data_IF_915867214952
#
_entry.id   IF_915867214952
#
_cell.length_a   1.000
_cell.length_b   1.000
_cell.length_c   1.000
_cell.angle_alpha   90.00
_cell.angle_beta   90.00
_cell.angle_gamma   90.00
#
_symmetry.space_group_name_H-M   'P 1'
#
loop_
_entity.id
_entity.type
_entity.pdbx_description
1 polymer ?
#
# COMPACT_ATOMS: atom_id res chain seq x y z
N UNK A 1 12.70 -14.01 8.79
CA UNK A 1 12.85 -14.72 8.01
C UNK A 1 11.85 -13.88 6.69
N UNK A 2 12.47 -13.79 5.47
CA UNK A 2 11.80 -13.58 4.19
C UNK A 2 10.34 -13.70 4.29
N UNK A 3 10.08 -15.19 4.49
CA UNK A 3 8.91 -16.03 4.41
C UNK A 3 7.53 -15.20 5.84
N UNK A 4 7.94 -15.04 6.54
CA UNK A 4 7.76 -14.64 7.81
C UNK A 4 7.26 -12.85 7.65
N UNK A 5 8.23 -12.23 7.19
CA UNK A 5 7.90 -10.53 6.60
C UNK A 5 6.90 -10.66 5.79
N UNK A 6 6.91 -11.72 4.86
CA UNK A 6 6.22 -11.86 3.59
C UNK A 6 4.90 -11.69 4.52
N UNK A 7 4.13 -12.87 4.80
CA UNK A 7 3.24 -13.72 5.64
C UNK A 7 2.90 -12.52 6.65
N UNK A 8 3.42 -11.79 7.00
CA UNK A 8 3.04 -10.51 7.95
C UNK A 8 2.57 -9.61 7.81
N UNK A 9 3.13 -9.19 6.14
CA UNK A 9 3.06 -8.02 5.66
C UNK A 9 1.38 -8.64 4.99
N UNK A 10 1.30 -9.57 4.46
CA UNK A 10 0.13 -9.93 3.76
C UNK A 10 -1.78 -9.99 5.35
N UNK A 11 -1.07 -10.07 6.06
CA UNK A 11 -1.94 -10.24 7.28
C UNK A 11 -1.96 -8.70 7.58
N UNK A 12 -0.98 -8.09 7.96
CA UNK A 12 -1.23 -6.52 8.06
C UNK A 12 -2.21 -5.85 6.94
N UNK A 13 -1.56 -5.87 5.62
CA UNK A 13 -2.75 -5.60 4.78
C UNK A 13 -4.22 -6.18 4.29
N UNK A 14 -4.01 -7.23 5.39
CA UNK A 14 -5.84 -7.60 5.33
C UNK A 14 -6.50 -6.91 6.20
N UNK A 15 -5.64 -6.81 7.62
CA UNK A 15 -6.43 -6.21 8.73
C UNK A 15 -6.68 -4.75 8.21
N UNK A 16 -5.98 -3.84 7.79
CA UNK A 16 -6.44 -2.49 7.10
C UNK A 16 -7.32 -2.39 5.87
N UNK A 17 -7.31 -3.37 4.65
CA UNK A 17 -8.10 -2.84 3.84
C UNK A 17 -8.90 -3.90 3.69
N UNK A 18 -9.12 -4.90 3.99
CA UNK A 18 -10.07 -6.21 3.92
C UNK A 18 -10.40 -6.56 2.75
N UNK A 19 -11.83 -6.59 2.37
CA UNK A 19 -11.73 -7.53 1.07
C UNK A 19 -11.42 -6.34 -0.22
N UNK A 20 -10.87 -5.61 0.15
CA UNK A 20 -10.32 -4.18 -0.88
C UNK A 20 -8.72 -4.00 -0.92
N UNK A 21 -7.99 -5.59 -0.42
CA UNK A 21 -6.69 -5.54 -0.47
C UNK A 21 -6.24 -5.64 -1.42
N UNK A 22 -5.26 -4.52 -2.23
CA UNK A 22 -4.92 -4.77 -3.44
C UNK A 22 -5.77 -4.34 -5.06
N UNK A 23 -6.54 -3.66 -4.18
CA UNK A 23 -7.71 -3.26 -5.21
C UNK A 23 -7.43 -1.59 -5.64
N UNK A 24 -8.33 -1.51 -6.29
CA UNK A 24 -8.38 -0.22 -6.86
C UNK A 24 -9.93 0.30 -6.69
N UNK A 25 -10.83 -0.80 -6.39
CA UNK A 25 -12.12 -0.98 -5.65
C UNK A 25 -12.20 0.14 -4.36
N UNK A 26 -11.19 -0.06 -3.69
CA UNK A 26 -10.78 0.84 -2.67
C UNK A 26 -11.34 2.55 -2.65
N UNK A 27 -10.58 2.96 -3.32
CA UNK A 27 -10.64 4.05 -3.82
C UNK A 27 -12.40 4.30 -4.65
N UNK A 28 -12.56 3.62 -5.57
CA UNK A 28 -13.60 3.87 -6.67
C UNK A 28 -14.51 2.59 -6.20
N UNK A 29 -15.79 2.32 -5.52
CA UNK A 29 -16.56 1.00 -5.27
C UNK A 29 -16.59 0.60 -6.20
N UNK A 30 -17.41 1.16 -7.03
CA UNK A 30 -17.74 0.73 -8.41
C UNK A 30 -16.79 0.22 -9.98
N UNK A 31 -15.59 0.55 -9.44
CA UNK A 31 -14.68 0.47 -10.62
C UNK A 31 -14.14 -1.23 -10.09
N UNK A 32 -13.01 -1.70 -10.90
CA UNK A 32 -12.59 -3.12 -11.01
C UNK A 32 -12.12 -3.19 -9.79
N UNK A 33 -12.96 -4.90 -9.11
CA UNK A 33 -12.39 -5.60 -8.01
C UNK A 33 -11.69 -6.67 -8.02
N UNK A 34 -10.65 -6.44 -9.34
CA UNK A 34 -9.61 -7.34 -9.55
C UNK A 34 -8.01 -6.79 -8.99
N UNK A 35 -7.51 -8.04 -8.31
CA UNK A 35 -5.93 -7.39 -7.90
C UNK A 35 -5.29 -7.14 -8.68
N UNK A 36 -4.98 -5.62 -8.43
CA UNK A 36 -4.17 -5.41 -9.05
C UNK A 36 -2.39 -5.54 -8.73
N UNK A 37 -1.92 -6.33 -9.71
CA UNK A 37 -0.48 -6.83 -9.25
C UNK A 37 0.28 -5.62 -8.90
N UNK A 38 1.05 -4.81 -9.73
CA UNK A 38 1.87 -3.65 -9.17
C UNK A 38 1.06 -2.92 -7.84
N UNK A 39 0.30 -2.96 -7.45
CA UNK A 39 -0.09 -2.20 -6.46
C UNK A 39 0.06 -3.62 -5.45
N UNK A 40 -0.29 -4.07 -5.50
CA UNK A 40 0.61 -5.98 -4.82
C UNK A 40 1.77 -5.90 -4.31
N UNK A 41 2.14 -5.72 -5.30
CA UNK A 41 3.86 -5.66 -5.43
C UNK A 41 4.65 -4.29 -4.67
N UNK A 42 4.13 -3.56 -4.65
CA UNK A 42 4.39 -2.33 -4.11
C UNK A 42 4.10 -2.35 -2.59
N UNK A 43 2.61 -2.75 -2.15
CA UNK A 43 2.19 -2.81 -0.47
C UNK A 43 3.27 -3.95 -0.25
N UNK A 44 2.97 -5.00 -0.52
CA UNK A 44 3.47 -6.34 0.01
C UNK A 44 5.18 -6.18 0.83
N UNK A 45 5.63 -5.75 -0.39
CA UNK A 45 7.15 -5.93 -0.14
C UNK A 45 7.47 -4.16 0.29
N UNK A 46 6.75 -3.54 0.62
CA UNK A 46 7.09 -1.79 1.52
C UNK A 46 6.73 -2.99 3.11
N UNK A 47 5.48 -3.18 3.08
CA UNK A 47 4.69 -3.78 4.49
C UNK A 47 6.41 -4.78 4.89
N UNK A 48 6.57 -5.83 4.48
CA UNK A 48 7.38 -6.72 4.48
C UNK A 48 9.08 -6.17 5.01
N UNK A 49 9.45 -4.83 4.46
CA UNK A 49 10.52 -4.55 4.62
C UNK A 49 10.53 -3.10 6.05
N UNK A 50 9.00 -2.92 6.56
CA UNK A 50 9.15 -2.36 8.07
C UNK A 50 9.09 -3.40 9.37
N UNK A 51 9.53 -2.76 10.16
CA UNK A 51 9.79 -4.03 11.65
C UNK A 51 8.48 -4.18 12.09
N UNK A 52 8.04 -4.98 12.94
CA UNK A 52 6.70 -5.65 13.47
C UNK A 52 5.98 -4.42 14.27
N UNK A 53 7.15 -3.40 15.21
CA UNK A 53 6.04 -2.40 15.94
C UNK A 53 5.62 -1.54 14.90
N UNK A 54 6.01 -1.41 13.53
CA UNK A 54 5.98 -0.41 12.76
C UNK A 54 4.20 -0.72 12.09
N UNK A 55 4.85 -1.95 11.77
CA UNK A 55 3.48 -2.74 11.36
C UNK A 55 1.96 -2.74 12.01
N UNK A 56 2.25 -2.96 13.13
CA UNK A 56 1.34 -2.89 14.17
C UNK A 56 1.18 -1.98 14.43
N UNK A 57 1.50 -0.31 14.45
CA UNK A 57 1.18 0.77 14.61
C UNK A 57 0.42 1.07 13.20
N UNK A 58 0.67 0.91 11.93
CA UNK A 58 0.12 0.77 10.78
C UNK A 58 -1.56 0.38 11.57
N UNK A 59 -1.79 -0.49 11.47
CA UNK A 59 -3.02 -1.36 11.86
C UNK A 59 -4.03 -0.63 13.22
N UNK A 60 -3.23 0.41 14.07
CA UNK A 60 -3.63 1.21 14.75
C UNK A 60 -4.46 2.36 14.32
N UNK A 61 -3.55 2.89 13.48
CA UNK A 61 -3.88 3.80 12.42
C UNK A 61 -4.96 3.52 11.55
N UNK A 62 -5.24 2.26 10.94
CA UNK A 62 -5.55 1.75 9.68
C UNK A 62 -6.53 2.70 9.18
N UNK A 63 -7.23 3.44 9.63
CA UNK A 63 -8.60 4.14 9.02
C UNK A 63 -7.86 5.60 8.75
N UNK A 64 -7.02 6.48 9.36
CA UNK A 64 -6.57 7.50 8.34
C UNK A 64 -5.47 6.85 7.61
N UNK A 65 -4.40 5.56 7.71
CA UNK A 65 -3.47 4.93 6.80
C UNK A 65 -4.37 4.31 5.22
N UNK A 66 -5.81 4.15 5.51
CA UNK A 66 -6.86 3.91 4.53
C UNK A 66 -7.31 5.06 3.47
N UNK A 67 -7.40 5.88 4.45
CA UNK A 67 -8.09 7.42 3.99
C UNK A 67 -7.08 7.99 2.92
N UNK A 68 -5.93 7.90 3.04
CA UNK A 68 -4.11 8.55 2.84
C UNK A 68 -4.26 7.74 1.29
N UNK A 69 -4.40 6.13 1.32
CA UNK A 69 -4.11 5.58 0.07
C UNK A 69 -5.17 5.52 -0.31
N UNK A 70 -6.32 6.23 -0.52
CA UNK A 70 -7.46 6.44 -1.37
C UNK A 70 -7.49 7.45 -2.01
N UNK A 71 -6.55 8.56 -0.89
CA UNK A 71 -6.06 9.86 -1.85
C UNK A 71 -5.62 9.37 -2.85
N UNK A 72 -4.27 8.56 -2.87
CA UNK A 72 -2.60 8.11 -3.50
C UNK A 72 -3.83 7.46 -4.91
N UNK A 73 -5.02 6.61 -4.50
CA UNK A 73 -5.51 6.00 -5.97
C UNK A 73 -6.27 7.13 -6.85
N UNK A 74 -6.03 7.83 -5.99
CA UNK A 74 -6.97 9.08 -7.28
C UNK A 74 -5.67 9.74 -7.94
N UNK A 75 -4.55 10.22 -7.52
CA UNK A 75 -3.14 10.61 -7.73
C UNK A 75 -3.09 10.33 -9.18
N UNK A 76 -2.93 10.90 -10.45
CA UNK A 76 -2.77 10.67 -12.40
C UNK A 76 -0.97 9.56 -11.55
N UNK A 77 0.07 10.51 -11.35
CA UNK A 77 1.07 9.80 -10.99
C UNK A 77 1.03 7.94 -10.85
N UNK A 78 0.78 8.16 -9.33
CA UNK A 78 0.22 6.91 -8.80
C UNK A 78 0.00 6.17 -9.68
N UNK A 79 -1.57 6.65 -10.18
CA UNK A 79 -2.16 5.42 -10.61
C UNK A 79 -1.81 4.92 -12.37
N UNK A 80 -1.06 5.94 -13.22
CA UNK A 80 -0.08 5.41 -14.23
C UNK A 80 0.92 4.86 -14.32
N UNK A 81 1.76 4.45 -12.46
CA UNK A 81 2.47 3.85 -12.23
C UNK A 81 1.86 2.07 -11.67
N UNK A 82 0.76 2.01 -11.78
CA UNK A 82 -0.16 0.73 -11.29
C UNK A 82 -0.88 0.56 -12.79
N UNK A 83 -0.92 1.11 -13.54
CA UNK A 83 -2.01 0.89 -14.59
C UNK A 83 -1.68 0.54 -15.88
N UNK A 84 -0.45 1.51 -16.47
CA UNK A 84 0.56 1.56 -17.94
C UNK A 84 1.99 1.37 -17.50
N UNK A 85 2.08 0.54 -18.63
CA UNK A 85 3.74 0.39 -18.96
C UNK A 85 4.41 0.07 -17.63
N UNK A 86 3.54 -1.08 -16.50
CA UNK A 86 4.20 -1.36 -15.17
C UNK A 86 5.96 -1.97 -14.83
N UNK A 87 6.08 -1.95 -15.86
CA UNK A 87 7.33 -2.72 -15.97
C UNK A 87 8.61 -2.35 -16.34
N UNK A 88 8.29 -0.54 -16.55
CA UNK A 88 9.47 0.02 -16.88
C UNK A 88 9.81 0.75 -15.60
N UNK A 89 10.90 1.01 -15.21
CA UNK A 89 11.79 1.19 -14.71
C UNK A 89 10.82 2.77 -13.83
N UNK A 90 10.64 3.65 -14.30
CA UNK A 90 9.65 4.85 -13.86
C UNK A 90 8.70 4.43 -13.43
N UNK A 91 8.13 3.52 -13.95
CA UNK A 91 6.57 2.93 -13.13
C UNK A 91 7.24 2.12 -11.82
N UNK A 92 8.25 1.68 -11.65
CA UNK A 92 8.74 0.75 -10.42
C UNK A 92 8.85 1.74 -9.34
N UNK A 93 10.40 2.72 -10.00
CA UNK A 93 10.54 3.56 -8.87
C UNK A 93 9.79 4.64 -8.28
N UNK A 94 8.38 5.11 -9.07
CA UNK A 94 7.29 5.67 -8.73
C UNK A 94 6.47 5.20 -7.53
N UNK A 95 5.63 3.81 -8.06
CA UNK A 95 5.16 3.10 -7.12
C UNK A 95 5.52 2.52 -5.98
N UNK A 96 6.52 2.15 -5.70
CA UNK A 96 7.25 1.94 -4.87
C UNK A 96 7.59 3.06 -3.37
N UNK A 97 8.48 4.38 -4.17
CA UNK A 97 8.37 5.40 -3.46
C UNK A 97 7.12 6.17 -2.94
N UNK A 98 6.01 6.23 -3.78
CA UNK A 98 4.98 6.74 -3.16
C UNK A 98 4.39 5.29 -1.87
N UNK A 99 4.63 4.64 -2.09
CA UNK A 99 4.25 3.63 -1.25
C UNK A 99 4.94 3.50 0.13
N UNK A 100 6.14 3.53 0.28
CA UNK A 100 7.39 4.23 1.11
C UNK A 100 6.90 5.44 2.08
N UNK A 101 6.76 6.72 0.86
CA UNK A 101 6.69 7.52 1.76
C UNK A 101 5.36 7.25 2.50
N UNK A 102 4.16 7.69 1.65
CA UNK A 102 2.82 7.08 2.47
C UNK A 102 3.13 6.15 4.18
N UNK A 103 3.95 4.92 4.04
CA UNK A 103 3.71 4.49 5.50
C UNK A 103 4.64 5.33 6.68
N UNK A 104 5.73 6.23 5.95
CA UNK A 104 6.99 6.97 6.74
C UNK A 104 6.13 7.99 6.87
N UNK A 105 5.02 9.13 6.37
CA UNK A 105 4.50 9.72 6.74
C UNK A 105 3.72 9.58 7.70
N UNK A 106 2.74 8.39 8.31
CA UNK A 106 1.98 7.79 8.84
C UNK A 106 2.80 7.38 10.05
N UNK A 107 3.98 6.68 9.76
CA UNK A 107 4.35 6.22 11.14
C UNK A 107 5.25 7.83 11.71
N UNK A 108 5.12 9.00 11.54
CA UNK A 108 5.55 10.04 11.86
C UNK A 108 4.32 10.88 12.45
N UNK A 109 3.49 11.04 12.03
CA UNK A 109 2.44 11.76 12.43
C UNK A 109 1.80 10.91 14.00
N UNK A 110 1.55 10.11 14.32
CA UNK A 110 1.70 9.18 15.57
C UNK A 110 2.39 9.24 16.25
N UNK A 111 3.48 10.03 16.25
CA UNK A 111 4.49 10.59 17.00
C UNK A 111 4.30 12.20 17.87
N UNK A 112 3.42 12.84 17.33
CA UNK A 112 2.78 14.26 17.43
C UNK A 112 1.41 14.37 18.54
#
# INVERSE_FOLDING_TARGET
TLRNNFLDAMKVAFDIFGKDTFKRSLAAPTGNKVVNKPLFEAISVSFASINNSERQRLVECKVDFKESLKLMLKETKFVNSITRSTANTESVLTRFKMVRDLIENQLVKDLV
#
